data_IF_731229336272
#
_entry.id   IF_731229336272
#
_cell.length_a   1.000
_cell.length_b   1.000
_cell.length_c   1.000
_cell.angle_alpha   90.00
_cell.angle_beta   90.00
_cell.angle_gamma   90.00
#
_symmetry.space_group_name_H-M   'P 1'
#
loop_
_entity.id
_entity.type
_entity.pdbx_description
1 polymer ?
#
# COMPACT_ATOMS: atom_id res chain seq x y z
N UNK A 1 -0.64 14.08 -2.61
CA UNK A 1 -0.71 12.90 -1.96
C UNK A 1 -1.54 11.30 -3.16
N UNK A 2 -1.51 10.26 -2.75
CA UNK A 2 -2.06 9.29 -3.21
C UNK A 2 -3.54 9.12 -2.67
N UNK A 3 -4.19 9.55 -2.93
CA UNK A 3 -5.57 9.02 -2.75
C UNK A 3 -6.31 7.96 -3.36
N UNK A 4 -7.59 7.19 -2.49
CA UNK A 4 -8.06 5.96 -2.62
C UNK A 4 -9.63 6.29 -3.56
N UNK A 5 -9.75 5.26 -4.58
CA UNK A 5 -10.50 5.55 -5.37
C UNK A 5 -11.92 6.29 -5.59
N UNK A 6 -12.64 5.97 -4.36
CA UNK A 6 -13.24 6.67 -3.23
C UNK A 6 -13.48 8.16 -3.48
N UNK A 7 -12.01 8.98 -3.83
CA UNK A 7 -12.15 10.52 -3.91
C UNK A 7 -12.16 10.75 -5.49
N UNK A 8 -12.52 10.35 -6.15
CA UNK A 8 -12.48 10.45 -7.46
C UNK A 8 -13.83 11.51 -7.61
N UNK A 9 -14.53 11.92 -6.95
CA UNK A 9 -15.52 12.42 -7.39
C UNK A 9 -14.95 14.14 -7.36
N UNK A 10 -15.12 14.71 -8.25
CA UNK A 10 -14.49 16.17 -8.75
C UNK A 10 -15.46 17.50 -7.19
N UNK A 11 -16.28 16.70 -6.75
CA UNK A 11 -16.67 17.71 -5.62
C UNK A 11 -16.13 17.37 -4.47
N UNK A 12 -15.71 16.29 -4.26
CA UNK A 12 -14.94 15.92 -2.93
C UNK A 12 -13.59 16.39 -3.10
N UNK A 13 -12.69 16.12 -4.65
CA UNK A 13 -11.50 16.47 -4.76
C UNK A 13 -11.59 18.55 -4.52
N UNK A 14 -12.79 19.05 -4.90
CA UNK A 14 -12.69 20.46 -5.16
C UNK A 14 -12.81 21.08 -3.20
N UNK A 15 -13.40 20.23 -2.15
CA UNK A 15 -13.95 19.91 -1.13
C UNK A 15 -12.88 20.04 -0.68
N UNK A 16 -11.90 18.99 -0.44
CA UNK A 16 -10.33 18.63 0.12
C UNK A 16 -9.48 19.98 0.28
N UNK A 17 -9.54 20.51 -1.53
CA UNK A 17 -8.85 21.67 -1.92
C UNK A 17 -9.04 22.71 -1.04
N UNK A 18 -10.14 23.06 -1.23
CA UNK A 18 -10.58 24.49 -0.19
C UNK A 18 -10.69 24.30 1.17
N UNK A 19 -10.85 22.86 1.89
CA UNK A 19 -11.22 22.95 3.42
C UNK A 19 -9.42 22.83 3.57
N UNK A 20 -9.25 21.80 2.88
CA UNK A 20 -7.48 21.65 3.78
C UNK A 20 -6.14 21.81 2.75
N UNK A 21 -6.73 21.75 1.55
CA UNK A 21 -5.42 22.57 0.55
C UNK A 21 -4.95 21.24 0.37
N UNK A 22 -5.36 20.39 0.44
CA UNK A 22 -4.73 18.63 -0.20
C UNK A 22 -5.07 18.51 -1.68
N UNK A 23 -4.27 18.32 -2.46
CA UNK A 23 -4.51 17.66 -3.76
C UNK A 23 -3.77 16.18 -3.83
N UNK A 24 -4.99 15.02 -4.03
CA UNK A 24 -5.03 13.71 -4.62
C UNK A 24 -4.64 13.24 -5.59
N UNK A 25 -3.73 12.60 -5.94
CA UNK A 25 -3.85 12.14 -7.07
C UNK A 25 -4.33 10.77 -6.78
N UNK A 26 -5.78 10.14 -7.95
CA UNK A 26 -6.13 9.25 -7.44
C UNK A 26 -6.40 8.11 -8.44
N UNK A 27 -6.20 6.93 -8.39
CA UNK A 27 -6.21 6.06 -9.25
C UNK A 27 -7.37 6.04 -10.12
N UNK A 28 -7.04 5.96 -11.41
CA UNK A 28 -8.11 5.91 -12.63
C UNK A 28 -9.14 4.78 -12.73
N UNK A 29 -10.04 4.71 -13.24
CA UNK A 29 -11.02 3.98 -13.93
C UNK A 29 -10.78 3.47 -14.86
N UNK A 30 -11.25 2.39 -15.72
CA UNK A 30 -10.97 1.54 -16.54
C UNK A 30 -11.83 2.08 -17.60
N UNK A 31 -13.36 2.40 -17.22
CA UNK A 31 -13.72 3.25 -18.46
C UNK A 31 -13.91 4.92 -18.10
N UNK A 32 -12.85 5.51 -17.78
CA UNK A 32 -12.82 7.27 -17.65
C UNK A 32 -12.13 7.72 -18.83
N UNK A 33 -13.14 8.64 -19.74
CA UNK A 33 -12.75 8.85 -21.01
C UNK A 33 -11.64 10.08 -21.10
N UNK A 34 -11.46 10.48 -19.75
CA UNK A 34 -10.04 11.74 -19.61
C UNK A 34 -9.14 11.13 -19.16
N UNK A 35 -8.68 10.63 -19.90
CA UNK A 35 -7.21 9.23 -19.52
C UNK A 35 -6.00 10.12 -19.72
N UNK A 36 -5.46 10.76 -18.73
CA UNK A 36 -3.64 11.14 -18.31
C UNK A 36 -3.15 10.05 -18.39
N UNK A 37 -1.98 9.87 -18.51
CA UNK A 37 -0.61 9.47 -18.38
C UNK A 37 -0.42 9.64 -16.25
N UNK A 38 -0.27 8.72 -16.22
CA UNK A 38 0.24 9.24 -14.48
C UNK A 38 1.52 9.53 -14.63
N UNK A 39 2.06 10.55 -13.59
CA UNK A 39 3.63 10.44 -13.15
C UNK A 39 4.02 9.88 -13.18
N UNK A 40 5.92 9.46 -13.08
CA UNK A 40 6.51 8.46 -13.24
C UNK A 40 6.67 8.56 -11.36
N UNK A 41 6.59 9.33 -11.13
CA UNK A 41 6.65 9.85 -9.22
C UNK A 41 5.18 8.76 -8.63
N UNK A 42 3.94 8.64 -9.43
CA UNK A 42 2.91 8.12 -9.17
C UNK A 42 2.68 7.06 -9.35
N UNK A 43 3.76 6.25 -10.31
CA UNK A 43 3.49 5.13 -11.13
C UNK A 43 4.89 4.39 -10.21
N UNK A 44 6.00 5.16 -9.79
CA UNK A 44 6.88 4.51 -8.52
C UNK A 44 6.16 4.52 -7.32
N UNK A 45 5.54 4.61 -6.79
CA UNK A 45 4.63 5.49 -5.47
C UNK A 45 3.67 4.00 -5.26
N UNK A 46 2.78 3.67 -6.42
CA UNK A 46 1.86 2.84 -6.36
C UNK A 46 2.48 1.40 -6.38
N UNK A 47 3.54 1.23 -7.21
CA UNK A 47 3.86 0.15 -7.79
C UNK A 47 4.95 -0.47 -6.44
N UNK A 48 5.21 0.49 -5.17
CA UNK A 48 5.75 0.08 -4.01
C UNK A 48 4.32 -0.58 -3.00
N UNK A 49 3.40 0.24 -3.54
CA UNK A 49 2.43 -0.41 -2.27
C UNK A 49 2.06 -1.37 -2.72
N UNK A 50 1.80 -1.79 -3.88
CA UNK A 50 1.37 -3.08 -4.72
C UNK A 50 2.12 -4.20 -4.28
N UNK A 51 3.57 -3.99 -4.33
CA UNK A 51 4.93 -5.02 -4.06
C UNK A 51 4.54 -4.94 -2.64
N UNK A 52 4.56 -4.12 -1.94
CA UNK A 52 4.40 -4.80 -0.24
C UNK A 52 3.13 -5.57 0.00
N UNK A 53 2.08 -5.54 -0.53
CA UNK A 53 0.58 -5.78 -0.41
C UNK A 53 0.30 -7.26 -0.95
N UNK A 54 1.15 -7.14 -2.13
CA UNK A 54 1.43 -8.92 -2.49
C UNK A 54 2.22 -9.57 -1.47
N UNK A 55 3.70 -8.77 -1.03
CA UNK A 55 4.29 -10.09 -0.34
C UNK A 55 3.57 -10.26 0.89
N UNK A 56 2.63 -9.52 1.82
CA UNK A 56 1.86 -9.94 2.97
C UNK A 56 0.97 -10.50 2.66
N UNK A 57 -0.19 -10.82 1.82
CA UNK A 57 -0.87 -11.80 1.02
C UNK A 57 -0.31 -13.37 1.25
N UNK A 58 0.88 -12.88 -0.36
CA UNK A 58 1.63 -14.29 -0.67
C UNK A 58 2.87 -15.00 0.42
N UNK A 59 3.46 -13.97 1.44
CA UNK A 59 4.16 -14.86 2.29
C UNK A 59 3.59 -14.88 3.75
N UNK A 60 3.01 -13.65 4.11
CA UNK A 60 2.67 -13.63 5.58
C UNK A 60 0.90 -13.85 5.71
N UNK A 61 0.34 -14.53 4.68
CA UNK A 61 -0.93 -14.94 4.17
C UNK A 61 -2.17 -13.72 4.51
N UNK A 62 -1.81 -12.53 5.26
CA UNK A 62 -2.41 -11.37 5.09
C UNK A 62 -3.93 -11.61 5.22
N UNK A 63 -4.77 -12.29 4.53
CA UNK A 63 -6.56 -12.69 4.43
C UNK A 63 -6.21 -13.55 5.25
N UNK A 64 -5.73 -14.77 5.00
CA UNK A 64 -6.39 -15.58 6.19
C UNK A 64 -5.53 -15.42 7.81
N UNK A 65 -6.67 -15.29 8.22
CA UNK A 65 -6.74 -14.81 9.67
C UNK A 65 -7.86 -15.74 10.48
N UNK A 66 -7.49 -16.93 11.05
CA UNK A 66 -8.14 -17.94 12.08
C UNK A 66 -8.44 -16.84 13.29
N UNK A 67 -8.89 -15.76 12.95
CA UNK A 67 -8.98 -15.11 14.47
C UNK A 67 -10.75 -15.66 15.40
N UNK A 68 -10.85 -15.64 16.50
CA UNK A 68 -11.92 -16.01 16.95
C UNK A 68 -12.55 -14.93 17.83
N UNK A 69 -12.12 -13.96 17.91
CA UNK A 69 -11.91 -12.96 18.57
C UNK A 69 -11.23 -11.56 17.96
N UNK A 70 -12.29 -10.14 18.06
CA UNK A 70 -11.35 -9.10 17.56
C UNK A 70 -10.08 -8.59 17.91
N UNK A 71 -9.55 -8.99 18.91
CA UNK A 71 -8.75 -8.49 19.70
C UNK A 71 -7.25 -9.17 19.07
N UNK A 72 -7.44 -10.73 18.93
CA UNK A 72 -6.88 -11.51 18.37
C UNK A 72 -6.54 -11.25 16.55
N UNK A 73 -7.93 -10.90 16.09
CA UNK A 73 -7.37 -10.54 14.44
C UNK A 73 -6.32 -9.08 14.62
N UNK A 74 -6.59 -7.95 15.45
CA UNK A 74 -5.42 -7.34 15.86
C UNK A 74 -4.47 -7.62 15.62
N UNK A 75 -4.05 -8.67 16.79
CA UNK A 75 -2.53 -9.04 16.99
C UNK A 75 -1.95 -9.44 16.11
N UNK A 76 -2.62 -10.66 15.74
CA UNK A 76 -2.02 -11.14 14.38
C UNK A 76 -1.64 -10.35 12.96
N UNK A 77 -2.50 -9.48 12.68
CA UNK A 77 -2.34 -8.59 11.63
C UNK A 77 -1.17 -7.60 11.91
N UNK A 78 -0.89 -7.02 13.23
CA UNK A 78 -0.21 -6.13 13.71
C UNK A 78 1.28 -7.24 13.73
N UNK A 79 1.25 -8.31 13.81
CA UNK A 79 2.79 -9.32 13.89
C UNK A 79 3.01 -9.55 12.69
N UNK A 80 1.87 -9.78 11.74
CA UNK A 80 2.24 -10.19 10.77
C UNK A 80 3.20 -8.40 9.69
N UNK A 81 3.12 -8.00 9.91
CA UNK A 81 3.10 -6.23 9.40
C UNK A 81 4.29 -6.31 9.87
N UNK A 82 4.43 -6.41 11.43
CA UNK A 82 6.31 -5.90 12.09
C UNK A 82 6.63 -7.05 11.56
N UNK A 83 6.51 -8.37 11.33
CA UNK A 83 7.44 -9.47 10.99
C UNK A 83 8.24 -8.81 9.21
N UNK A 84 7.28 -8.48 8.38
CA UNK A 84 7.76 -8.00 7.35
C UNK A 84 8.36 -6.50 7.45
N UNK A 85 7.87 -5.78 8.42
CA UNK A 85 9.39 -4.57 8.80
C UNK A 85 10.74 -5.07 8.82
N UNK A 86 10.86 -6.03 10.00
CA UNK A 86 11.66 -6.61 10.60
C UNK A 86 12.88 -7.35 9.81
N UNK A 87 11.90 -7.72 8.49
CA UNK A 87 12.97 -8.63 7.33
C UNK A 87 13.33 -7.46 6.13
N UNK A 88 12.31 -6.66 6.41
CA UNK A 88 13.04 -5.19 5.11
C UNK A 88 14.00 -4.38 5.67
N UNK A 89 14.19 -4.53 7.27
CA UNK A 89 15.30 -4.15 7.93
C UNK A 89 16.47 -4.74 7.72
N UNK A 90 16.32 -6.04 7.90
CA UNK A 90 17.44 -7.18 8.11
C UNK A 90 17.94 -7.15 6.21
N UNK A 91 17.09 -7.17 5.02
CA UNK A 91 17.60 -6.93 4.00
C UNK A 91 18.58 -5.46 4.14
N UNK A 92 18.28 -4.33 4.90
CA UNK A 92 18.67 -3.23 4.58
C UNK A 92 20.17 -3.16 5.23
N UNK A 93 20.10 -3.83 6.39
CA UNK A 93 21.77 -3.81 6.97
C UNK A 93 22.85 -5.02 6.06
N UNK A 94 22.08 -6.00 5.59
CA UNK A 94 22.67 -6.92 4.51
C UNK A 94 22.93 -6.39 3.37
N UNK A 95 22.51 -4.86 3.07
CA UNK A 95 22.90 -4.46 1.74
C UNK A 95 21.56 -5.01 0.58
N UNK A 96 20.46 -5.92 0.67
CA UNK A 96 20.14 -6.40 -0.10
C UNK A 96 18.87 -5.62 -0.38
N UNK A 97 18.07 -5.75 -1.47
CA UNK A 97 16.76 -5.06 -2.09
C UNK A 97 15.73 -5.05 -1.01
N UNK A 98 15.69 -4.14 -0.24
CA UNK A 98 14.40 -3.87 0.74
C UNK A 98 13.06 -4.61 0.69
N UNK A 99 12.89 -3.99 -0.73
CA UNK A 99 11.10 -4.37 -1.52
C UNK A 99 11.25 -6.04 -1.52
N UNK A 100 12.54 -6.83 -1.68
CA UNK A 100 12.59 -8.17 -1.70
C UNK A 100 12.79 -9.48 -0.45
N UNK A 101 11.88 -9.16 0.19
CA UNK A 101 11.73 -10.22 1.63
C UNK A 101 11.75 -11.46 1.49
N UNK A 102 11.57 -11.86 0.32
CA UNK A 102 12.10 -13.61 0.25
C UNK A 102 13.58 -13.98 0.20
N UNK A 103 14.84 -12.65 -0.15
CA UNK A 103 15.70 -12.70 -0.17
C UNK A 103 16.50 -12.72 1.67
N UNK A 104 16.03 -11.91 2.28
CA UNK A 104 15.95 -12.23 4.02
C UNK A 104 16.20 -13.65 4.64
N UNK A 105 15.37 -14.50 3.57
CA UNK A 105 14.97 -15.48 3.94
C UNK A 105 15.92 -17.05 3.61
N UNK A 106 16.86 -16.72 2.89
CA UNK A 106 17.45 -17.35 2.77
C UNK A 106 19.13 -16.74 2.67
#
# INVERSE_FOLDING_TARGET
MLGDKGYLSAEVQQDLFETAHIKLEVPYRLNQKNWRNPSWAYRRFRKRIETVFSQLNDQFMMVRNYAKQTGGLFTRTAAKIAAMTVLQYINFCNHCKIGLVKDALF
#
